data_IF_213244285176
#
_entry.id   IF_213244285176
#
_cell.length_a   1.000
_cell.length_b   1.000
_cell.length_c   1.000
_cell.angle_alpha   90.00
_cell.angle_beta   90.00
_cell.angle_gamma   90.00
#
_symmetry.space_group_name_H-M   'P 1'
#
loop_
_entity.id
_entity.type
_entity.pdbx_description
1 polymer ?
#
# COMPACT_ATOMS: atom_id res chain seq x y z
N UNK A 1 -4.21 -3.16 -22.15
CA UNK A 1 -4.56 -1.82 -21.66
C UNK A 1 -3.28 -1.58 -20.82
N UNK A 2 -2.64 -0.21 -21.03
CA UNK A 2 -1.21 -0.25 -20.26
C UNK A 2 -2.13 0.11 -18.86
N UNK A 3 -1.55 -0.41 -17.84
CA UNK A 3 -2.14 -0.66 -16.43
C UNK A 3 -1.32 0.90 -15.67
N UNK A 4 -1.95 1.91 -15.36
CA UNK A 4 -0.83 3.39 -14.37
C UNK A 4 -1.13 3.11 -12.94
N UNK A 5 0.23 2.84 -12.88
CA UNK A 5 0.73 2.84 -11.46
C UNK A 5 0.73 4.10 -10.70
N UNK A 6 0.79 5.17 -11.37
CA UNK A 6 0.85 6.91 -11.05
C UNK A 6 -0.12 7.13 -10.05
N UNK A 7 -0.22 7.95 -8.96
CA UNK A 7 -0.52 8.58 -8.25
C UNK A 7 -1.05 9.98 -9.04
N UNK A 8 -2.36 9.78 -8.14
CA UNK A 8 -2.85 11.31 -9.32
C UNK A 8 -2.39 12.29 -8.56
N UNK A 9 -2.80 14.18 -8.49
CA UNK A 9 -1.99 14.89 -7.85
C UNK A 9 -2.85 15.12 -7.00
N UNK A 10 -2.84 15.37 -5.52
CA UNK A 10 -3.08 15.34 -4.39
C UNK A 10 -4.08 13.74 -3.89
N UNK A 11 -4.35 12.69 -4.59
CA UNK A 11 -4.75 11.60 -4.01
C UNK A 11 -3.30 11.17 -2.66
N UNK A 12 -4.38 10.65 -1.55
CA UNK A 12 -3.82 9.92 -0.29
C UNK A 12 -2.80 8.95 -0.87
N UNK A 13 -1.64 8.11 -0.18
CA UNK A 13 -0.85 7.06 -0.04
C UNK A 13 -1.29 6.25 -0.15
N UNK A 14 -2.23 5.63 0.88
CA UNK A 14 -3.45 4.67 0.44
C UNK A 14 -4.38 4.40 -0.36
N UNK A 15 -5.25 5.74 -1.18
CA UNK A 15 -6.30 5.41 -1.82
C UNK A 15 -5.17 5.10 -3.16
N UNK A 16 -3.75 5.21 -3.75
CA UNK A 16 -2.92 5.16 -4.70
C UNK A 16 -2.64 3.74 -4.38
N UNK A 17 -2.27 2.69 -3.16
CA UNK A 17 -1.91 2.27 -2.89
C UNK A 17 -2.68 0.64 -3.70
N UNK A 18 -4.24 1.35 -3.05
CA UNK A 18 -5.51 0.46 -3.61
C UNK A 18 -5.74 0.65 -4.99
N UNK A 19 -5.90 1.43 -5.55
CA UNK A 19 -5.53 1.38 -6.86
C UNK A 19 -4.79 0.31 -7.91
N UNK A 20 -3.40 0.85 -7.34
CA UNK A 20 -2.28 -0.30 -7.78
C UNK A 20 -2.28 -1.24 -7.84
N UNK A 21 -3.07 -1.73 -6.43
CA UNK A 21 -3.66 -3.26 -6.12
C UNK A 21 -4.50 -3.83 -7.31
N UNK A 22 -5.30 -3.27 -7.43
CA UNK A 22 -6.45 -3.16 -8.26
C UNK A 22 -6.06 -3.03 -9.97
N UNK A 23 -5.10 -2.21 -10.49
CA UNK A 23 -4.65 -2.78 -11.70
C UNK A 23 -3.59 -4.10 -11.41
N UNK A 24 -3.47 -4.57 -10.23
CA UNK A 24 -2.81 -6.05 -10.36
C UNK A 24 -1.25 -5.74 -10.39
N UNK A 25 -0.91 -4.90 -9.24
CA UNK A 25 0.61 -4.53 -9.14
C UNK A 25 1.22 -5.80 -8.57
N UNK A 26 0.17 -6.77 -7.92
CA UNK A 26 0.74 -7.94 -7.33
C UNK A 26 0.92 -9.16 -8.40
N UNK A 27 0.79 -8.89 -9.80
CA UNK A 27 0.81 -9.94 -10.65
C UNK A 27 1.86 -9.52 -11.34
N UNK A 28 2.45 -8.13 -11.05
CA UNK A 28 3.76 -7.60 -11.42
C UNK A 28 5.27 -8.09 -10.76
N UNK A 29 5.75 -9.13 -11.71
CA UNK A 29 7.22 -9.06 -11.15
C UNK A 29 7.89 -8.58 -11.77
N UNK A 30 9.02 -7.49 -11.08
CA UNK A 30 10.12 -6.71 -11.43
C UNK A 30 11.51 -7.28 -10.76
N UNK A 31 12.27 -6.63 -11.31
CA UNK A 31 13.88 -6.54 -10.86
C UNK A 31 14.25 -5.02 -10.60
N UNK A 32 15.27 -4.95 -9.93
CA UNK A 32 14.99 -3.26 -9.22
C UNK A 32 15.88 -2.71 -10.38
N UNK A 33 16.18 -2.76 -11.64
CA UNK A 33 16.39 -2.10 -12.97
C UNK A 33 14.78 -1.51 -13.49
N UNK A 34 14.09 -2.57 -13.74
CA UNK A 34 13.04 -2.55 -14.51
C UNK A 34 12.16 -1.35 -13.65
N UNK A 35 11.92 -1.71 -12.39
CA UNK A 35 11.02 -1.24 -11.33
C UNK A 35 11.64 0.48 -11.42
N UNK A 36 12.70 0.71 -11.28
CA UNK A 36 13.35 2.09 -11.91
C UNK A 36 13.27 2.75 -13.15
N UNK A 37 12.26 1.91 -14.06
CA UNK A 37 12.03 2.03 -15.25
C UNK A 37 10.47 2.77 -15.34
N UNK A 38 10.13 2.49 -14.31
CA UNK A 38 8.45 2.85 -14.37
C UNK A 38 8.74 4.33 -13.53
N UNK A 39 10.06 4.97 -13.28
CA UNK A 39 10.26 6.56 -13.20
C UNK A 39 9.44 6.71 -11.54
N UNK A 40 8.63 8.34 -11.69
CA UNK A 40 7.91 8.14 -10.76
C UNK A 40 6.44 7.74 -10.17
N UNK A 41 5.73 6.91 -9.41
CA UNK A 41 4.52 6.92 -9.66
C UNK A 41 3.95 7.19 -8.24
N UNK A 42 4.72 7.46 -6.95
CA UNK A 42 4.41 8.18 -5.62
C UNK A 42 4.56 9.75 -5.59
N UNK A 43 4.98 9.50 -6.65
CA UNK A 43 5.57 11.66 -6.96
C UNK A 43 6.09 11.84 -5.62
N UNK A 44 6.75 11.08 -4.82
CA UNK A 44 7.57 11.15 -3.61
C UNK A 44 8.93 11.07 -3.73
N UNK A 45 10.03 11.28 -3.71
CA UNK A 45 11.10 11.02 -4.19
C UNK A 45 11.90 9.97 -3.55
N UNK A 46 11.23 9.90 -2.26
CA UNK A 46 11.50 8.94 -1.21
C UNK A 46 11.09 7.73 -1.38
N UNK A 47 10.00 7.67 -1.88
CA UNK A 47 8.99 6.52 -1.97
C UNK A 47 9.85 5.73 -3.16
N UNK A 48 9.83 7.03 -4.78
CA UNK A 48 10.39 6.43 -6.39
C UNK A 48 11.57 5.83 -6.00
N UNK A 49 12.31 6.50 -5.34
CA UNK A 49 13.87 5.94 -5.27
C UNK A 49 13.66 4.20 -4.59
N UNK A 50 13.33 3.95 -3.30
CA UNK A 50 12.85 3.15 -2.46
C UNK A 50 12.24 1.59 -3.34
N UNK A 51 11.20 2.03 -4.19
CA UNK A 51 10.71 1.18 -5.25
C UNK A 51 11.89 0.11 -6.08
N UNK A 52 13.17 0.56 -6.56
CA UNK A 52 14.01 0.04 -7.14
C UNK A 52 15.13 0.35 -6.28
N UNK A 53 15.24 0.14 -5.23
CA UNK A 53 16.22 0.49 -4.33
C UNK A 53 16.97 -1.54 -4.45
N UNK A 54 15.81 -2.32 -3.81
CA UNK A 54 16.01 -3.81 -3.73
C UNK A 54 16.43 -4.55 -5.21
N UNK A 55 17.21 -4.72 -5.66
CA UNK A 55 17.85 -5.61 -6.82
C UNK A 55 16.96 -6.75 -6.91
N UNK A 56 16.88 -8.15 -6.37
CA UNK A 56 15.91 -8.84 -6.11
C UNK A 56 14.61 -8.64 -6.63
N UNK A 57 13.78 -10.21 -7.93
CA UNK A 57 13.03 -9.50 -8.50
C UNK A 57 11.87 -10.12 -7.40
N UNK A 58 10.72 -8.99 -7.56
CA UNK A 58 9.37 -9.15 -6.46
C UNK A 58 8.80 -8.27 -7.64
N UNK A 59 7.48 -8.70 -6.73
CA UNK A 59 6.62 -8.30 -7.02
C UNK A 59 6.28 -6.54 -6.99
N UNK A 60 5.51 -5.88 -7.91
CA UNK A 60 5.23 -4.21 -7.90
C UNK A 60 4.53 -3.66 -6.88
N UNK A 61 3.79 -5.09 -6.22
CA UNK A 61 2.76 -4.81 -4.87
C UNK A 61 3.96 -4.41 -3.84
N UNK A 62 4.99 -6.00 -3.83
CA UNK A 62 5.83 -5.74 -2.10
C UNK A 62 6.71 -4.65 -2.07
N UNK A 63 7.21 -4.09 -3.78
CA UNK A 63 8.15 -2.63 -3.50
C UNK A 63 7.46 -1.63 -3.26
N UNK A 64 6.33 -1.45 -3.64
CA UNK A 64 5.46 -0.17 -3.10
C UNK A 64 4.99 -0.83 -1.58
N UNK A 65 4.59 -1.47 -1.03
CA UNK A 65 4.30 -1.98 0.49
C UNK A 65 5.65 -1.71 0.91
N UNK A 66 6.85 -2.15 0.74
CA UNK A 66 8.44 -1.80 1.57
C UNK A 66 9.20 -0.34 1.51
N UNK A 67 8.78 0.21 0.41
CA UNK A 67 8.55 1.82 0.09
C UNK A 67 8.20 3.00 1.05
N UNK A 68 6.62 2.25 1.13
CA UNK A 68 5.71 3.51 1.98
C UNK A 68 6.34 3.18 3.60
N UNK A 69 6.38 2.06 3.69
CA UNK A 69 6.78 1.51 5.14
C UNK A 69 8.40 2.07 5.44
N UNK A 70 9.28 2.09 4.69
CA UNK A 70 10.21 2.75 4.39
C UNK A 70 10.27 4.45 4.83
N UNK A 71 9.44 5.06 4.31
CA UNK A 71 8.84 6.23 4.11
C UNK A 71 8.10 6.61 5.17
N UNK A 72 6.95 6.31 5.83
CA UNK A 72 6.19 5.85 7.26
C UNK A 72 6.37 4.72 8.15
N UNK A 73 7.39 4.74 8.98
CA UNK A 73 7.56 4.36 9.78
C UNK A 73 6.35 3.66 10.32
N UNK A 74 5.67 4.56 11.46
CA UNK A 74 4.41 4.07 12.14
C UNK A 74 3.26 4.17 11.13
N UNK A 75 1.91 3.53 11.51
CA UNK A 75 0.97 3.18 10.71
C UNK A 75 0.23 4.61 10.97
N UNK A 76 0.17 5.64 12.14
CA UNK A 76 -0.67 6.36 12.21
C UNK A 76 0.37 7.88 11.41
N UNK A 77 1.21 7.60 10.45
CA UNK A 77 1.66 8.44 9.64
C UNK A 77 0.74 8.51 8.34
N UNK A 78 -0.29 7.20 8.15
CA UNK A 78 -0.99 7.14 7.27
C UNK A 78 -1.77 6.94 7.45
N UNK A 79 -2.83 8.25 7.19
CA UNK A 79 -3.97 8.54 7.47
C UNK A 79 -5.05 7.33 6.18
N UNK A 80 -6.09 6.44 6.91
CA UNK A 80 -7.21 6.16 6.19
C UNK A 80 -8.47 7.12 6.74
N UNK A 81 -9.11 8.16 5.47
CA UNK A 81 -9.52 9.00 5.50
C UNK A 81 -11.23 8.03 5.96
N UNK A 82 -11.96 8.25 7.35
CA UNK A 82 -13.51 7.65 6.93
C UNK A 82 -14.22 8.97 6.39
N UNK A 83 -14.16 8.95 5.39
CA UNK A 83 -15.49 9.95 4.66
C UNK A 83 -16.60 9.63 5.94
N UNK A 84 -17.92 10.48 5.41
CA UNK A 84 -19.30 10.26 6.37
C UNK A 84 -19.64 8.59 5.56
N UNK A 85 -19.54 7.89 6.04
CA UNK A 85 -20.39 6.58 5.73
C UNK A 85 -21.79 6.68 5.09
N UNK A 86 -22.17 7.55 4.19
CA UNK A 86 -23.28 7.78 3.14
C UNK A 86 -23.71 6.64 2.31
N UNK A 87 -22.82 5.83 2.03
CA UNK A 87 -23.13 4.96 1.35
C UNK A 87 -22.41 3.85 1.14
N UNK A 88 -22.75 2.40 0.94
CA UNK A 88 -21.90 1.05 1.27
C UNK A 88 -21.21 1.01 0.35
N UNK A 89 -20.53 1.82 -0.69
CA UNK A 89 -19.59 1.93 -1.40
C UNK A 89 -18.04 2.79 -0.79
N UNK A 90 -19.00 4.05 -0.28
CA UNK A 90 -17.91 4.32 0.50
C UNK A 90 -17.25 3.73 1.57
N UNK A 91 -18.19 3.29 2.34
CA UNK A 91 -18.21 1.87 3.60
C UNK A 91 -16.47 1.03 2.99
N UNK A 92 -17.29 0.04 2.02
CA UNK A 92 -16.21 -0.39 1.77
C UNK A 92 -14.99 -0.35 1.12
N UNK A 93 -14.79 1.13 0.23
CA UNK A 93 -13.82 1.83 -0.10
C UNK A 93 -13.11 1.91 1.30
N UNK A 94 -13.56 2.19 2.45
CA UNK A 94 -12.83 2.79 3.36
C UNK A 94 -11.83 1.28 4.15
N UNK A 95 -12.86 0.25 4.21
CA UNK A 95 -12.25 -0.56 4.77
C UNK A 95 -11.27 -1.70 3.80
N UNK A 96 -11.14 -1.29 2.21
CA UNK A 96 -9.98 -1.53 1.70
C UNK A 96 -8.99 -0.98 1.78
N UNK A 97 -8.94 0.16 2.03
CA UNK A 97 -8.00 1.36 2.17
C UNK A 97 -7.08 0.63 3.85
N UNK A 98 -8.32 0.56 4.62
CA UNK A 98 -7.96 -0.16 6.09
C UNK A 98 -6.64 -1.29 6.00
N UNK A 99 -7.62 -2.25 5.36
CA UNK A 99 -7.40 -3.25 4.84
C UNK A 99 -5.67 -2.95 3.94
N UNK A 100 -5.42 -2.22 3.49
CA UNK A 100 -4.11 -2.00 2.56
C UNK A 100 -3.13 -1.22 3.56
N UNK A 101 -3.32 -0.48 4.36
CA UNK A 101 -2.46 0.09 5.44
C UNK A 101 -2.22 -1.05 6.56
N UNK A 102 -3.20 -2.00 6.83
CA UNK A 102 -2.55 -2.97 7.20
C UNK A 102 -1.37 -4.17 7.30
N UNK A 103 -1.86 -3.91 5.25
CA UNK A 103 -0.74 -4.73 4.67
C UNK A 103 0.43 -4.00 4.78
N UNK A 104 0.19 -3.08 4.52
CA UNK A 104 1.78 -2.28 4.93
C UNK A 104 3.01 -2.24 5.98
N UNK A 105 1.95 -2.63 7.33
CA UNK A 105 2.77 -2.30 8.18
C UNK A 105 2.91 -4.08 8.97
N UNK A 106 1.81 -4.85 8.24
CA UNK A 106 2.14 -6.30 8.79
C UNK A 106 3.55 -7.09 8.88
N UNK A 107 3.47 -7.33 9.68
CA UNK A 107 4.94 -8.26 9.74
C UNK A 107 5.08 -9.73 10.22
N UNK A 108 5.10 -10.45 8.85
CA UNK A 108 4.70 -11.88 9.62
C UNK A 108 5.31 -12.93 10.35
N UNK A 109 6.67 -11.84 10.88
CA UNK A 109 7.42 -12.67 11.86
C UNK A 109 6.14 -12.40 13.50
N UNK A 110 5.56 -11.23 13.03
CA UNK A 110 4.64 -11.01 14.60
C UNK A 110 3.74 -11.87 14.18
N UNK A 111 3.82 -12.74 15.38
CA UNK A 111 2.42 -14.11 15.78
C UNK A 111 1.69 -13.38 16.56
N UNK A 112 1.85 -12.04 17.11
CA UNK A 112 0.95 -11.31 18.27
C UNK A 112 -0.33 -11.27 18.19
N UNK A 113 -1.01 -11.58 16.91
CA UNK A 113 -2.33 -10.75 16.47
C UNK A 113 -3.34 -12.26 17.09
N UNK A 114 -4.30 -11.84 18.33
CA UNK A 114 -5.33 -12.89 18.37
C UNK A 114 -5.97 -12.89 17.03
N UNK A 115 -5.98 -14.48 16.36
CA UNK A 115 -6.20 -14.89 15.71
C UNK A 115 -7.85 -15.17 15.48
N UNK A 116 -8.25 -14.94 16.43
CA UNK A 116 -9.71 -15.08 16.96
C UNK A 116 -10.25 -14.00 17.15
N UNK A 117 -11.14 -12.91 16.02
CA UNK A 117 -11.71 -12.17 16.34
C UNK A 117 -12.57 -12.13 17.91
N UNK A 118 -13.09 -13.30 18.19
CA UNK A 118 -13.62 -13.06 20.08
C UNK A 118 -12.70 -12.92 21.10
N UNK A 119 -11.79 -13.33 20.38
CA UNK A 119 -10.50 -12.56 21.91
C UNK A 119 -10.03 -11.55 22.17
N UNK A 120 -10.92 -10.74 21.35
CA UNK A 120 -10.02 -9.05 21.14
C UNK A 120 -11.23 -8.01 22.18
N UNK A 121 -10.39 -8.01 23.04
CA UNK A 121 -11.30 -6.66 24.37
C UNK A 121 -11.21 -5.92 23.44
N UNK A 122 -12.67 -5.31 23.65
CA UNK A 122 -12.60 -4.15 23.21
C UNK A 122 -12.72 -3.05 24.16
N UNK A 123 -12.13 -2.01 23.88
CA UNK A 123 -11.59 -0.82 24.99
C UNK A 123 -12.29 0.49 24.85
#
# INVERSE_FOLDING_TARGET
MRKDFSRLPGEHIITWLLQCWDNGASSLELEGREAKQLGSLSREGGIDKAIGKKAQALSLWRRLLSSVRERYPFSEDVVCRPGKWTTMERGIQYLRELAVREMVYYDPDNAQLPTDPDEVQCT
#
